data_IF_602042174014
#
_entry.id   IF_602042174014
#
_cell.length_a   1.000
_cell.length_b   1.000
_cell.length_c   1.000
_cell.angle_alpha   90.00
_cell.angle_beta   90.00
_cell.angle_gamma   90.00
#
_symmetry.space_group_name_H-M   'P 1'
#
loop_
_entity.id
_entity.type
_entity.pdbx_description
1 polymer ?
#
# COMPACT_ATOMS: atom_id res chain seq x y z
N UNK A 1 -15.34 -3.38 -11.23
CA UNK A 1 -14.57 -3.67 -9.26
C UNK A 1 -14.17 -2.67 -8.54
N UNK A 2 -13.71 -2.27 -9.20
CA UNK A 2 -12.57 -0.47 -8.01
C UNK A 2 -14.22 0.32 -7.34
N UNK A 3 -15.25 0.37 -8.38
CA UNK A 3 -15.94 1.40 -8.14
C UNK A 3 -17.08 0.31 -6.76
N UNK A 4 -17.18 -0.97 -6.57
CA UNK A 4 -17.95 -1.58 -5.53
C UNK A 4 -16.90 -1.40 -4.53
N UNK A 5 -15.38 -2.05 -4.55
CA UNK A 5 -14.58 -1.46 -3.19
C UNK A 5 -14.99 -0.16 -2.88
N UNK A 6 -15.25 1.17 -3.68
CA UNK A 6 -15.23 2.34 -2.80
C UNK A 6 -16.96 2.38 -2.21
N UNK A 7 -18.02 1.75 -3.29
CA UNK A 7 -18.92 1.80 -2.34
C UNK A 7 -18.85 0.76 -1.16
N UNK A 8 -18.37 -0.18 -0.78
CA UNK A 8 -18.37 -1.05 0.60
C UNK A 8 -17.50 0.34 1.75
N UNK A 9 -16.33 0.44 1.02
CA UNK A 9 -15.59 1.40 1.83
C UNK A 9 -16.68 2.53 2.47
N UNK A 10 -17.40 3.35 1.99
CA UNK A 10 -18.26 4.57 2.05
C UNK A 10 -19.79 4.06 3.05
N UNK A 11 -19.95 2.48 2.93
CA UNK A 11 -21.13 1.52 3.70
C UNK A 11 -20.36 1.80 4.60
N UNK A 12 -19.12 0.65 5.09
CA UNK A 12 -18.78 0.32 6.14
C UNK A 12 -17.74 1.35 7.05
N UNK A 13 -17.71 2.70 6.50
CA UNK A 13 -16.97 3.89 7.21
C UNK A 13 -18.08 4.13 8.36
N UNK A 14 -19.36 3.85 8.71
CA UNK A 14 -20.50 3.92 9.51
C UNK A 14 -19.82 3.40 11.05
N UNK A 15 -19.96 2.27 10.83
CA UNK A 15 -19.32 1.42 11.72
C UNK A 15 -17.87 1.14 12.24
N UNK A 16 -17.62 -0.03 13.30
CA UNK A 16 -16.68 0.30 14.10
C UNK A 16 -15.24 -0.12 13.43
N UNK A 17 -14.19 0.89 12.88
CA UNK A 17 -13.11 0.83 12.20
C UNK A 17 -12.17 -0.55 11.69
N UNK A 18 -12.36 -1.39 12.88
CA UNK A 18 -11.58 -2.42 13.17
C UNK A 18 -12.44 -3.75 12.18
N UNK A 19 -13.69 -3.22 12.99
CA UNK A 19 -15.07 -4.18 11.99
C UNK A 19 -15.24 -4.07 10.47
N UNK A 20 -15.02 -2.78 10.29
CA UNK A 20 -14.80 -2.31 8.83
C UNK A 20 -13.89 -2.67 8.08
N UNK A 21 -12.39 -2.48 9.11
CA UNK A 21 -10.98 -3.19 8.25
C UNK A 21 -11.03 -4.94 7.29
N UNK A 22 -12.49 -5.31 8.58
CA UNK A 22 -11.85 -7.09 8.78
C UNK A 22 -12.62 -7.04 7.62
N UNK A 23 -13.54 -6.86 7.38
CA UNK A 23 -15.06 -6.85 6.30
C UNK A 23 -14.47 -6.39 5.10
N UNK A 24 -13.60 -5.27 5.10
CA UNK A 24 -12.88 -5.28 3.80
C UNK A 24 -11.45 -6.19 3.18
N UNK A 25 -10.82 -6.66 4.45
CA UNK A 25 -9.87 -7.37 3.90
C UNK A 25 -10.48 -8.62 3.47
N UNK A 26 -11.60 -9.19 3.99
CA UNK A 26 -12.61 -10.64 3.62
C UNK A 26 -12.62 -10.29 1.99
N UNK A 27 -13.31 -9.47 1.62
CA UNK A 27 -13.72 -8.74 0.43
C UNK A 27 -12.84 -8.38 -0.76
N UNK A 28 -11.19 -8.01 -0.36
CA UNK A 28 -10.42 -8.02 -1.41
C UNK A 28 -9.86 -9.76 -0.79
N UNK A 29 -9.81 -10.39 -0.18
CA UNK A 29 -9.44 -11.77 -0.28
C UNK A 29 -10.16 -12.68 -1.33
N UNK A 30 -11.48 -12.40 -1.29
CA UNK A 30 -12.33 -13.49 -2.07
C UNK A 30 -12.89 -12.94 -2.90
N UNK A 31 -12.37 -11.87 -3.80
CA UNK A 31 -12.90 -12.11 -5.06
C UNK A 31 -11.75 -12.08 -5.99
N UNK A 32 -12.09 -12.93 -7.51
CA UNK A 32 -11.23 -12.74 -8.33
C UNK A 32 -9.80 -12.49 -8.67
N UNK A 33 -8.81 -12.84 -9.11
CA UNK A 33 -7.47 -12.02 -9.58
C UNK A 33 -7.79 -11.03 -10.68
N UNK A 34 -8.63 -11.77 -11.56
CA UNK A 34 -9.12 -10.72 -12.69
C UNK A 34 -9.93 -9.16 -12.33
N UNK A 35 -10.62 -9.47 -11.86
CA UNK A 35 -11.31 -8.13 -10.30
C UNK A 35 -10.39 -7.40 -9.93
N UNK A 36 -9.41 -8.35 -8.66
CA UNK A 36 -8.45 -8.02 -8.39
C UNK A 36 -7.43 -6.96 -9.00
N UNK A 37 -6.96 -7.47 -10.03
CA UNK A 37 -6.05 -6.71 -11.03
C UNK A 37 -6.56 -5.29 -11.66
N UNK A 38 -8.19 -5.24 -11.60
CA UNK A 38 -8.50 -3.81 -11.76
C UNK A 38 -8.41 -2.83 -11.08
N UNK A 39 -8.31 -3.67 -9.46
CA UNK A 39 -8.05 -3.04 -8.19
C UNK A 39 -7.30 -2.44 -8.27
N UNK A 40 -6.18 -3.29 -8.13
CA UNK A 40 -4.38 -3.00 -8.03
C UNK A 40 -4.43 -1.26 -8.97
N UNK A 41 -4.48 -1.22 -10.21
CA UNK A 41 -4.54 -0.30 -11.06
C UNK A 41 -5.18 0.67 -11.13
N UNK A 42 -5.71 0.94 -10.30
CA UNK A 42 -6.43 2.00 -9.68
C UNK A 42 -6.24 2.87 -8.23
N UNK A 43 -5.45 1.73 -7.42
CA UNK A 43 -5.80 1.63 -5.63
C UNK A 43 -4.75 2.68 -5.35
N UNK A 44 -3.90 3.19 -6.33
CA UNK A 44 -3.06 4.24 -5.86
C UNK A 44 -3.75 5.54 -5.78
N UNK A 45 -4.55 5.63 -6.84
CA UNK A 45 -5.21 6.88 -6.71
C UNK A 45 -6.74 7.09 -5.79
N UNK A 46 -6.78 8.03 -4.41
CA UNK A 46 -7.87 8.20 -3.93
C UNK A 46 -9.19 8.80 -4.74
N UNK A 47 -10.35 8.52 -5.37
CA UNK A 47 -11.18 9.04 -5.76
C UNK A 47 -11.72 10.94 -4.57
N UNK A 48 -12.18 11.22 -5.89
CA UNK A 48 -12.41 12.56 -5.16
C UNK A 48 -13.59 12.91 -4.38
N UNK A 49 -14.59 11.59 -4.70
CA UNK A 49 -15.63 11.64 -4.36
C UNK A 49 -15.78 10.59 -2.52
N UNK A 50 -14.56 10.94 -2.04
CA UNK A 50 -14.05 10.25 -0.72
C UNK A 50 -13.91 11.96 0.17
N UNK A 51 -14.66 11.77 0.80
CA UNK A 51 -14.05 13.04 1.77
C UNK A 51 -12.84 13.07 2.65
N UNK A 52 -12.44 14.48 2.02
CA UNK A 52 -10.87 14.25 3.27
C UNK A 52 -11.02 14.28 4.72
N UNK A 53 -10.15 13.80 5.08
CA UNK A 53 -9.86 13.59 6.47
C UNK A 53 -10.76 12.69 7.34
N UNK A 54 -11.43 11.87 6.48
CA UNK A 54 -12.59 11.45 6.69
C UNK A 54 -12.64 9.99 7.34
N UNK A 55 -13.50 9.13 7.98
CA UNK A 55 -13.60 7.93 8.21
C UNK A 55 -12.83 6.72 6.94
N UNK A 56 -13.88 7.16 5.67
CA UNK A 56 -13.79 6.96 4.52
C UNK A 56 -12.21 7.07 3.70
N UNK A 57 -11.55 7.84 3.92
CA UNK A 57 -10.57 8.19 3.50
C UNK A 57 -9.73 7.05 4.18
N UNK A 58 -9.32 7.32 5.28
CA UNK A 58 -8.77 6.11 6.65
C UNK A 58 -8.54 4.53 6.31
N UNK A 59 -10.12 4.52 5.92
CA UNK A 59 -10.31 2.77 5.41
C UNK A 59 -9.73 2.93 3.78
N UNK A 60 -10.00 3.92 3.28
CA UNK A 60 -9.36 3.80 1.86
C UNK A 60 -7.88 3.09 1.57
N UNK A 61 -7.45 4.26 2.54
CA UNK A 61 -5.47 4.21 2.86
C UNK A 61 -5.22 2.39 3.59
N UNK A 62 -6.17 2.03 4.61
CA UNK A 62 -6.15 0.74 5.21
C UNK A 62 -6.40 -0.57 3.81
N UNK A 63 -7.36 -0.03 3.16
CA UNK A 63 -7.83 -1.19 2.31
C UNK A 63 -6.12 -1.04 1.07
N UNK A 64 -6.19 -0.06 0.94
CA UNK A 64 -4.88 0.03 -0.04
C UNK A 64 -3.01 -0.87 0.32
N UNK A 65 -3.38 -0.68 1.87
CA UNK A 65 -2.51 -2.09 2.64
C UNK A 65 -2.46 -3.32 2.42
N UNK A 66 -3.80 -3.56 2.60
CA UNK A 66 -4.61 -4.61 2.06
C UNK A 66 -4.23 -5.37 0.41
N UNK A 67 -4.39 -4.63 -0.01
CA UNK A 67 -4.44 -4.75 -1.65
C UNK A 67 -2.87 -5.22 -1.75
N UNK A 68 -2.20 -4.51 -1.21
CA UNK A 68 -0.37 -4.59 -1.36
C UNK A 68 0.03 -6.06 -0.79
N UNK A 69 -0.24 -6.14 0.86
CA UNK A 69 0.06 -7.26 1.03
C UNK A 69 -0.67 -8.50 0.25
N UNK A 70 -2.07 -8.45 -0.44
CA UNK A 70 -2.10 -9.27 -1.50
C UNK A 70 -1.84 -9.42 -2.71
N UNK A 71 -0.76 -8.39 -3.42
CA UNK A 71 -0.23 -8.41 -4.14
C UNK A 71 1.20 -8.92 -4.25
N UNK A 72 1.88 -9.05 -2.65
CA UNK A 72 2.80 -9.61 -2.21
C UNK A 72 2.64 -11.26 -1.90
N UNK A 73 1.39 -11.88 -1.83
CA UNK A 73 1.04 -12.40 -1.27
C UNK A 73 0.91 -13.90 -2.72
N UNK A 74 0.25 -12.93 -4.14
CA UNK A 74 0.30 -13.40 -5.63
C UNK A 74 1.35 -13.54 -6.02
N UNK A 75 2.55 -12.91 -5.65
CA UNK A 75 3.99 -13.10 -6.33
C UNK A 75 4.45 -13.25 -5.40
N UNK A 76 3.94 -14.78 -4.40
CA UNK A 76 4.79 -15.79 -4.00
C UNK A 76 5.31 -15.45 -2.34
N UNK A 77 5.16 -14.69 -1.58
CA UNK A 77 5.44 -14.25 -0.35
C UNK A 77 4.19 -14.39 0.47
N UNK A 78 4.79 -14.64 1.80
CA UNK A 78 3.80 -15.00 2.94
C UNK A 78 3.77 -13.38 3.46
N UNK A 79 2.05 -12.90 2.79
CA UNK A 79 2.01 -11.65 3.31
C UNK A 79 1.04 -11.08 4.20
N UNK A 80 1.13 -10.09 5.25
CA UNK A 80 -0.22 -9.50 5.96
C UNK A 80 -0.12 -8.17 6.05
N UNK A 81 -1.16 -7.42 5.71
CA UNK A 81 -1.20 -5.85 6.03
C UNK A 81 -1.72 -5.94 7.79
N UNK A 82 -0.58 -5.32 9.08
CA UNK A 82 -1.05 -5.03 9.85
C UNK A 82 -1.91 -4.21 10.74
N UNK A 83 -2.25 -4.83 12.22
CA UNK A 83 -3.31 -4.05 12.57
C UNK A 83 -2.74 -2.39 12.83
N UNK A 84 -2.83 -1.23 13.22
CA UNK A 84 -3.07 0.01 13.26
C UNK A 84 -1.42 0.27 14.42
N UNK A 85 -0.59 0.31 14.69
CA UNK A 85 0.18 0.50 16.06
C UNK A 85 0.94 1.32 15.37
N UNK A 86 0.94 2.64 16.27
CA UNK A 86 1.61 3.62 16.26
C UNK A 86 3.42 3.08 16.17
N UNK A 87 4.24 3.64 14.94
CA UNK A 87 5.65 3.80 14.92
C UNK A 87 6.13 1.98 14.56
N UNK A 88 4.93 1.68 13.49
CA UNK A 88 4.69 0.53 12.88
C UNK A 88 4.50 0.55 11.16
N UNK A 89 5.65 -0.47 10.44
CA UNK A 89 5.03 -0.90 9.43
C UNK A 89 3.60 -0.90 8.95
N UNK A 90 3.03 -0.81 8.24
CA UNK A 90 1.69 -1.19 7.63
C UNK A 90 1.77 -2.52 7.35
N UNK A 91 2.72 -3.05 6.70
CA UNK A 91 2.23 -4.22 5.92
C UNK A 91 4.27 -5.63 6.33
N UNK A 92 3.70 -6.58 6.65
CA UNK A 92 5.07 -7.57 6.75
C UNK A 92 5.01 -8.43 5.23
N UNK A 93 6.24 -8.97 4.78
CA UNK A 93 6.23 -10.50 3.70
C UNK A 93 7.55 -11.02 4.21
N UNK A 94 7.08 -11.83 3.83
CA UNK A 94 8.52 -13.05 4.13
C UNK A 94 8.24 -14.19 2.78
N UNK A 95 9.45 -14.49 2.49
CA UNK A 95 10.05 -15.39 1.36
C UNK A 95 9.32 -16.54 1.99
N UNK A 96 8.71 -17.23 1.58
CA UNK A 96 8.47 -19.07 1.46
C UNK A 96 9.19 -20.19 1.16
N UNK A 97 9.91 -19.42 -0.19
CA UNK A 97 10.54 -20.73 -0.83
C UNK A 97 11.73 -20.14 -1.26
N UNK A 98 13.04 -21.04 -1.67
CA UNK A 98 14.28 -20.63 -2.09
C UNK A 98 15.06 -20.02 -1.08
N UNK A 99 15.73 -18.51 -0.99
CA UNK A 99 16.71 -17.59 -0.43
C UNK A 99 15.44 -16.96 -0.03
N UNK A 100 15.74 -16.89 1.34
CA UNK A 100 14.57 -16.41 2.82
C UNK A 100 15.11 -15.04 3.31
N UNK A 101 14.12 -14.44 2.94
CA UNK A 101 14.69 -12.73 2.87
C UNK A 101 13.15 -12.53 3.99
N UNK A 102 12.94 -11.47 4.62
CA UNK A 102 12.07 -10.90 4.97
C UNK A 102 11.66 -8.90 4.57
N UNK A 103 10.82 -8.18 4.37
CA UNK A 103 10.63 -6.80 4.16
C UNK A 103 9.54 -6.09 4.47
N UNK A 104 9.44 -4.95 5.09
CA UNK A 104 8.66 -4.15 5.53
C UNK A 104 7.81 -3.26 4.17
N UNK A 105 6.57 -3.19 4.44
CA UNK A 105 6.16 -2.38 3.10
C UNK A 105 5.27 -1.28 4.18
N UNK A 106 5.30 0.00 2.70
CA UNK A 106 4.01 1.06 3.32
C UNK A 106 3.81 1.25 1.57
N UNK A 107 2.27 0.95 1.79
CA UNK A 107 1.33 1.76 0.39
C UNK A 107 0.45 3.04 0.72
N UNK A 108 1.36 3.88 -0.56
CA UNK A 108 0.57 5.48 -0.41
C UNK A 108 -0.54 5.40 -1.07
N UNK A 109 -1.38 6.16 -0.85
CA UNK A 109 -2.59 6.66 -2.04
C UNK A 109 -2.48 8.05 -1.69
N UNK A 110 -2.83 8.61 -3.08
CA UNK A 110 -3.07 10.59 -3.37
C UNK A 110 -4.01 10.55 -4.19
N UNK A 111 -4.53 11.96 -3.73
CA UNK A 111 -5.97 12.79 -4.68
C UNK A 111 -5.14 13.33 -5.93
N UNK A 112 -5.93 13.00 -7.35
CA UNK A 112 -5.05 13.55 -8.39
C UNK A 112 -4.86 15.28 -7.94
N UNK A 113 -5.91 15.74 -7.31
CA UNK A 113 -5.71 17.51 -6.79
C UNK A 113 -4.72 17.66 -5.90
N UNK A 114 -3.92 16.47 -5.05
CA UNK A 114 -3.19 16.84 -4.45
C UNK A 114 -1.74 17.39 -5.15
N UNK A 115 -1.09 18.68 -4.67
CA UNK A 115 0.40 18.61 -5.41
C UNK A 115 1.51 18.48 -4.61
N UNK A 116 1.51 17.89 -3.40
CA UNK A 116 2.26 17.59 -2.05
C UNK A 116 3.41 16.44 -2.35
N UNK A 117 4.25 16.98 -3.02
CA UNK A 117 5.48 15.66 -3.12
C UNK A 117 6.66 15.87 -2.23
N UNK A 118 6.63 16.27 -0.86
CA UNK A 118 7.36 16.40 -0.33
C UNK A 118 7.95 15.11 0.63
N UNK A 119 9.12 14.95 1.12
CA UNK A 119 9.67 13.68 1.69
C UNK A 119 8.81 13.40 3.00
N UNK A 120 7.75 14.13 4.08
CA UNK A 120 7.31 13.89 4.46
C UNK A 120 5.84 12.78 4.02
N UNK A 121 5.38 13.19 2.56
CA UNK A 121 4.49 12.51 2.66
C UNK A 121 4.53 10.57 2.35
N UNK A 122 5.85 10.78 1.98
CA UNK A 122 6.79 9.23 1.55
C UNK A 122 7.47 8.41 2.91
N UNK A 123 7.57 9.16 4.05
CA UNK A 123 7.60 8.98 5.24
C UNK A 123 9.21 7.31 5.21
N UNK A 124 9.98 7.33 4.24
CA UNK A 124 11.50 6.99 4.03
C UNK A 124 11.88 6.88 5.26
N UNK A 125 12.41 7.80 5.97
CA UNK A 125 12.80 7.23 6.91
C UNK A 125 12.27 6.56 8.41
N UNK A 126 11.26 6.56 8.66
CA UNK A 126 9.99 6.02 9.45
C UNK A 126 10.49 4.40 8.70
N UNK A 127 10.02 4.26 7.28
CA UNK A 127 10.06 2.61 6.75
C UNK A 127 11.18 1.99 6.98
N UNK A 128 12.37 2.92 7.11
CA UNK A 128 13.46 2.29 7.41
C UNK A 128 13.91 1.93 8.95
N UNK A 129 13.59 3.01 9.62
CA UNK A 129 13.61 2.55 11.07
C UNK A 129 12.63 1.13 11.20
N UNK A 130 11.14 1.11 11.14
CA UNK A 130 10.30 -0.02 11.22
C UNK A 130 11.17 -1.30 10.41
N UNK A 131 11.66 -1.11 9.58
CA UNK A 131 12.46 -2.35 8.98
C UNK A 131 13.30 -2.58 10.26
N UNK A 132 14.29 -1.94 10.54
CA UNK A 132 14.99 -2.27 12.22
C UNK A 132 16.17 -3.07 11.40
N UNK A 133 16.53 -4.29 12.39
CA UNK A 133 17.75 -5.23 11.81
C UNK A 133 16.55 -6.44 11.97
N UNK A 134 15.68 -6.52 12.26
CA UNK A 134 14.64 -7.59 12.10
C UNK A 134 14.37 -8.51 10.71
N UNK A 135 14.46 -7.31 9.70
CA UNK A 135 14.01 -7.11 8.21
C UNK A 135 15.13 -6.76 7.06
N UNK A 136 15.15 -7.65 6.13
CA UNK A 136 16.30 -7.29 5.05
C UNK A 136 15.85 -5.87 4.73
N UNK A 137 14.61 -6.14 4.34
CA UNK A 137 14.04 -5.11 2.89
C UNK A 137 13.23 -4.46 3.51
N UNK A 138 12.72 -2.69 2.68
CA UNK A 138 11.97 -1.71 3.18
C UNK A 138 11.58 -1.37 1.67
N UNK A 139 9.97 -1.58 1.42
CA UNK A 139 9.51 -1.13 0.50
C UNK A 139 8.45 -0.51 0.34
N UNK A 140 8.73 0.82 -0.59
CA UNK A 140 7.44 1.60 -0.44
C UNK A 140 6.62 1.86 -1.96
N UNK A 141 5.31 1.79 -1.78
CA UNK A 141 4.83 1.82 -2.98
C UNK A 141 3.65 3.24 -3.14
N UNK A 142 3.50 3.97 -4.47
CA UNK A 142 2.80 4.86 -4.34
C UNK A 142 2.74 5.15 -5.70
N UNK A 143 1.75 6.05 -6.58
CA UNK A 143 1.11 6.12 -7.50
C UNK A 143 2.49 7.08 -8.28
N UNK A 144 2.33 6.49 -9.44
CA UNK A 144 3.83 7.14 -10.15
C UNK A 144 3.72 8.70 -10.40
N UNK A 145 2.18 9.20 -10.43
CA UNK A 145 2.55 10.53 -10.89
C UNK A 145 2.92 11.28 -9.44
N UNK A 146 2.74 10.62 -8.43
CA UNK A 146 3.39 11.54 -6.67
C UNK A 146 4.58 11.58 -6.94
N UNK A 147 5.38 10.44 -7.36
CA UNK A 147 6.94 10.76 -7.47
C UNK A 147 7.60 11.87 -7.72
N UNK A 148 8.12 12.39 -6.84
CA UNK A 148 9.22 13.64 -7.70
C UNK A 148 9.95 13.69 -8.44
N UNK A 149 10.88 14.63 -9.38
CA UNK A 149 11.75 14.33 -10.41
C UNK A 149 13.30 14.15 -9.08
N UNK A 150 14.00 13.30 -10.51
CA UNK A 150 14.89 12.48 -10.29
C UNK A 150 15.90 13.31 -9.44
N UNK A 151 15.91 13.91 -9.34
CA UNK A 151 16.46 15.49 -8.20
C UNK A 151 16.24 15.57 -6.57
N UNK A 152 15.19 14.86 -6.29
CA UNK A 152 14.40 14.86 -5.19
C UNK A 152 15.15 14.53 -4.10
N UNK A 153 15.16 15.32 -2.84
CA UNK A 153 15.53 14.35 -1.77
C UNK A 153 14.63 12.52 -1.37
N UNK A 154 13.93 12.36 -2.19
CA UNK A 154 13.52 10.94 -1.70
C UNK A 154 13.97 10.48 -2.24
N UNK A 155 14.49 10.25 -3.80
CA UNK A 155 15.46 9.39 -3.74
C UNK A 155 17.04 9.27 -3.14
N UNK A 156 17.54 10.32 -2.92
CA UNK A 156 18.74 10.04 -2.06
C UNK A 156 18.49 9.52 -0.78
N UNK A 157 17.19 10.12 -0.05
CA UNK A 157 17.07 9.53 1.24
C UNK A 157 17.06 8.11 0.99
N UNK A 158 15.73 7.50 0.11
CA UNK A 158 15.74 6.17 0.12
C UNK A 158 16.92 5.37 -0.46
N UNK A 159 17.80 5.53 -1.49
CA UNK A 159 19.27 5.40 -1.66
C UNK A 159 20.03 4.97 0.05
N UNK A 160 20.11 6.32 0.64
CA UNK A 160 20.79 6.20 1.83
C UNK A 160 20.08 5.50 3.07
N UNK A 161 19.26 5.15 3.07
CA UNK A 161 18.60 4.74 4.24
C UNK A 161 18.08 2.63 3.61
N UNK A 162 18.37 2.87 2.22
CA UNK A 162 18.16 0.98 1.94
C UNK A 162 16.50 0.67 1.39
N UNK A 163 15.89 1.47 0.60
CA UNK A 163 14.17 1.92 1.08
C UNK A 163 13.98 1.37 -0.82
N UNK A 164 13.35 0.50 -0.85
CA UNK A 164 12.89 0.59 -2.71
C UNK A 164 11.80 1.53 -2.83
N UNK A 165 11.77 2.15 -3.85
CA UNK A 165 10.49 2.73 -4.58
C UNK A 165 10.24 2.28 -5.86
N UNK A 166 8.87 1.66 -5.25
CA UNK A 166 7.80 0.83 -6.19
C UNK A 166 6.67 1.82 -6.44
N UNK A 167 6.09 1.31 -8.16
CA UNK A 167 4.70 2.71 -7.65
C UNK A 167 4.16 0.78 -8.17
N UNK A 168 2.72 1.56 -7.76
CA UNK A 168 1.39 0.70 -8.26
C UNK A 168 1.53 0.14 -9.42
N UNK A 169 1.59 0.84 -10.92
CA UNK A 169 2.14 0.32 -11.96
C UNK A 169 3.02 -0.62 -12.06
N UNK A 170 3.98 -0.33 -11.66
CA UNK A 170 5.39 -1.69 -11.22
C UNK A 170 4.64 -2.82 -10.65
N UNK A 171 3.66 -2.50 -9.30
CA UNK A 171 3.23 -4.14 -8.96
C UNK A 171 2.40 -4.58 -10.15
N UNK A 172 1.34 -4.16 -10.89
CA UNK A 172 0.32 -4.16 -11.70
C UNK A 172 1.19 -5.09 -13.21
N UNK A 173 2.24 -4.63 -13.46
CA UNK A 173 2.84 -5.19 -14.11
C UNK A 173 3.76 -6.46 -13.77
N UNK A 174 4.34 -6.69 -12.10
CA UNK A 174 4.81 -8.00 -12.13
C UNK A 174 3.30 -8.91 -11.56
N UNK A 175 1.95 -8.49 -11.56
CA UNK A 175 0.96 -9.23 -11.18
C UNK A 175 1.04 -9.71 -12.61
N UNK A 176 1.13 -9.12 -13.42
CA UNK A 176 0.32 -9.28 -15.46
C UNK A 176 1.79 -10.47 -15.72
N UNK A 177 2.94 -10.93 -15.08
CA UNK A 177 3.76 -11.78 -15.98
C UNK A 177 3.72 -12.93 -15.05
N UNK A 178 3.07 -13.37 -14.27
CA UNK A 178 3.10 -14.24 -13.15
C UNK A 178 1.91 -15.27 -14.21
#
# INVERSE_FOLDING_TARGET
>A
MFEKLINQIKELSTIDFKEATEKIRKYIDEISEEDFNEIVKQIGTIPENIEHDSTEEKLYSKASDIVLARCFRLLGLASRALDERADSADILAESISGYKYSLVADAKCFRLSRTAKNQKDFKVSNLSDWRGSENEYAVLVAPYFQYPQSTSQIYSKALENNVCLLSWEHISILLEKM
#
